data_IF_908585386465
#
_entry.id   IF_908585386465
#
_cell.length_a   1.000
_cell.length_b   1.000
_cell.length_c   1.000
_cell.angle_alpha   90.00
_cell.angle_beta   90.00
_cell.angle_gamma   90.00
#
_symmetry.space_group_name_H-M   'P 1'
#
loop_
_entity.id
_entity.type
_entity.pdbx_description
1 polymer ?
#
# COMPACT_ATOMS: atom_id res chain seq x y z
N UNK A 1 7.37 -18.93 -41.93
CA UNK A 1 5.41 -18.94 -42.63
C UNK A 1 5.39 -20.07 -41.49
N UNK A 2 4.38 -19.87 -40.42
CA UNK A 2 3.76 -20.85 -39.38
C UNK A 2 3.71 -20.12 -37.63
N UNK A 3 3.09 -19.04 -37.92
CA UNK A 3 1.99 -19.20 -37.08
C UNK A 3 1.67 -19.54 -35.73
N UNK A 4 1.29 -18.78 -34.96
CA UNK A 4 0.42 -18.93 -33.76
C UNK A 4 0.57 -19.93 -32.58
N UNK A 5 0.65 -19.09 -31.57
CA UNK A 5 -0.16 -19.44 -30.41
C UNK A 5 -0.13 -18.37 -29.25
N UNK A 6 -0.76 -17.06 -30.03
CA UNK A 6 -0.80 -16.39 -28.67
C UNK A 6 -1.59 -16.97 -27.68
N UNK A 7 -0.81 -17.19 -27.02
CA UNK A 7 -2.09 -17.75 -25.51
C UNK A 7 -2.97 -16.19 -25.05
N UNK A 8 -4.14 -16.74 -25.55
CA UNK A 8 -4.69 -15.18 -25.16
C UNK A 8 -5.33 -15.42 -23.27
N UNK A 9 -4.53 -13.83 -22.83
CA UNK A 9 -4.28 -13.99 -21.29
C UNK A 9 -6.28 -13.99 -21.15
N UNK A 10 -6.98 -15.08 -20.48
CA UNK A 10 -8.14 -15.38 -20.25
C UNK A 10 -8.45 -14.56 -18.56
N UNK A 11 -8.88 -13.18 -19.32
CA UNK A 11 -9.09 -12.26 -17.66
C UNK A 11 -10.70 -13.09 -16.98
N UNK A 12 -9.52 -14.17 -16.15
CA UNK A 12 -11.12 -14.68 -15.24
C UNK A 12 -11.66 -13.62 -14.28
N UNK A 13 -12.79 -12.62 -14.65
CA UNK A 13 -13.68 -11.74 -14.01
C UNK A 13 -13.20 -11.87 -12.13
N UNK A 14 -12.30 -11.20 -11.84
CA UNK A 14 -11.80 -10.75 -10.35
C UNK A 14 -12.43 -9.86 -10.30
N UNK A 15 -14.38 -10.24 -10.15
CA UNK A 15 -14.72 -8.70 -9.44
C UNK A 15 -16.18 -9.32 -9.13
N UNK A 16 -16.32 -10.24 -7.56
CA UNK A 16 -16.87 -10.49 -6.82
C UNK A 16 -17.70 -9.51 -6.49
N UNK A 17 -18.64 -9.09 -7.68
CA UNK A 17 -19.94 -7.84 -7.55
C UNK A 17 -19.79 -7.81 -6.41
N UNK A 18 -19.65 -6.06 -6.29
CA UNK A 18 -20.19 -5.13 -4.65
C UNK A 18 -21.85 -5.86 -4.16
N UNK A 19 -22.38 -6.23 -4.66
CA UNK A 19 -23.76 -6.95 -4.04
C UNK A 19 -23.56 -8.21 -4.10
N UNK A 20 -22.70 -8.62 -3.92
CA UNK A 20 -21.99 -10.22 -2.96
C UNK A 20 -21.98 -10.08 -1.59
N UNK A 21 -21.58 -8.84 -1.26
CA UNK A 21 -21.36 -8.23 0.07
C UNK A 21 -22.63 -7.74 0.89
N UNK A 22 -23.30 -7.75 -0.28
CA UNK A 22 -24.52 -6.98 0.69
C UNK A 22 -25.29 -7.87 1.32
N UNK A 23 -25.61 -7.16 2.45
CA UNK A 23 -26.80 -8.52 3.49
C UNK A 23 -28.32 -7.88 3.07
N UNK A 24 -29.04 -9.03 2.64
CA UNK A 24 -30.83 -8.36 2.70
C UNK A 24 -30.78 -8.76 4.41
N UNK A 25 -31.08 -7.34 4.79
CA UNK A 25 -32.36 -7.06 6.10
C UNK A 25 -33.33 -6.47 5.75
N UNK A 26 -34.11 -6.43 6.50
CA UNK A 26 -35.70 -5.76 6.30
C UNK A 26 -35.41 -3.96 6.54
N UNK A 27 -34.17 -3.36 6.70
CA UNK A 27 -33.51 -2.15 6.86
C UNK A 27 -32.26 -2.20 6.32
N UNK A 28 -31.60 -1.08 6.24
CA UNK A 28 -30.27 -0.42 5.62
C UNK A 28 -30.02 -1.77 5.29
N UNK A 29 -29.08 -1.46 3.43
CA UNK A 29 -28.17 -2.77 3.35
C UNK A 29 -26.97 -3.08 3.82
N UNK A 30 -26.69 -3.87 4.51
CA UNK A 30 -24.84 -3.91 4.93
C UNK A 30 -23.98 -4.28 4.42
N UNK A 31 -23.05 -3.03 4.17
CA UNK A 31 -21.79 -3.39 3.71
C UNK A 31 -20.70 -4.42 3.62
N UNK A 32 -20.42 -5.72 3.76
CA UNK A 32 -19.38 -5.97 4.41
C UNK A 32 -17.85 -5.30 3.77
N UNK A 33 -17.39 -4.52 4.28
CA UNK A 33 -16.31 -4.23 4.01
C UNK A 33 -14.85 -5.25 4.34
N UNK A 34 -14.99 -5.86 5.41
CA UNK A 34 -13.85 -6.95 5.80
C UNK A 34 -14.18 -8.14 4.95
N UNK A 35 -15.09 -8.53 4.77
CA UNK A 35 -15.39 -9.88 3.55
C UNK A 35 -14.75 -9.35 2.13
N UNK A 36 -15.18 -7.90 1.56
CA UNK A 36 -14.83 -6.80 0.57
C UNK A 36 -13.14 -7.37 0.24
N UNK A 37 -12.62 -6.48 1.22
CA UNK A 37 -11.11 -6.53 1.34
C UNK A 37 -10.35 -7.12 1.52
N UNK A 38 -10.87 -8.57 1.98
CA UNK A 38 -10.36 -9.92 1.91
C UNK A 38 -9.85 -10.81 0.64
N UNK A 39 -11.26 -10.17 -0.19
CA UNK A 39 -11.09 -11.00 -1.31
C UNK A 39 -10.69 -10.23 -2.08
N UNK A 40 -10.61 -8.74 -2.52
CA UNK A 40 -9.68 -7.91 -2.97
C UNK A 40 -8.23 -8.30 -2.83
N UNK A 41 -7.61 -8.70 -1.83
CA UNK A 41 -6.16 -8.91 -1.21
C UNK A 41 -5.61 -10.16 -2.25
N UNK A 42 -6.65 -11.06 -1.82
CA UNK A 42 -6.77 -12.97 -2.20
C UNK A 42 -6.31 -12.62 -4.23
N UNK A 43 -7.34 -11.69 -4.91
CA UNK A 43 -7.39 -11.37 -5.97
C UNK A 43 -6.02 -10.85 -6.27
N UNK A 44 -5.31 -9.84 -5.25
CA UNK A 44 -4.30 -9.08 -5.71
C UNK A 44 -2.89 -10.41 -5.46
N UNK A 45 -3.19 -10.65 -4.80
CA UNK A 45 -2.01 -12.13 -4.66
C UNK A 45 -2.08 -13.18 -5.43
N UNK A 46 -2.87 -13.26 -6.08
CA UNK A 46 -3.15 -13.78 -7.41
C UNK A 46 -2.78 -13.89 -8.93
N UNK A 47 -2.47 -12.15 -8.58
CA UNK A 47 -2.32 -11.47 -9.52
C UNK A 47 -0.38 -11.28 -9.53
N UNK A 48 0.11 -10.93 -8.66
CA UNK A 48 1.10 -10.81 -8.18
C UNK A 48 1.95 -12.37 -8.36
N UNK A 49 0.80 -13.52 -7.45
CA UNK A 49 2.00 -14.49 -8.50
C UNK A 49 2.18 -15.00 -9.87
N UNK A 50 0.98 -14.73 -10.29
CA UNK A 50 1.05 -15.05 -11.98
C UNK A 50 2.46 -14.30 -12.27
N UNK A 51 2.13 -12.52 -12.43
CA UNK A 51 3.35 -11.83 -12.77
C UNK A 51 4.69 -12.23 -11.91
N UNK A 52 4.61 -12.80 -11.25
CA UNK A 52 6.41 -13.36 -10.51
C UNK A 52 6.71 -14.71 -11.57
N UNK A 53 5.72 -15.45 -11.63
CA UNK A 53 5.92 -16.77 -12.43
C UNK A 53 6.37 -15.88 -14.29
N UNK A 54 6.32 -15.13 -14.65
CA UNK A 54 6.27 -14.70 -15.80
C UNK A 54 7.58 -13.69 -15.73
N UNK A 55 7.93 -12.97 -14.57
CA UNK A 55 8.88 -11.95 -14.11
C UNK A 55 9.96 -12.39 -13.01
N UNK A 56 10.63 -13.73 -12.75
CA UNK A 56 10.85 -13.49 -11.34
C UNK A 56 11.63 -12.41 -10.89
N UNK A 57 11.87 -11.59 -11.04
CA UNK A 57 12.15 -10.33 -10.38
C UNK A 57 10.97 -9.45 -10.46
N UNK A 58 9.71 -9.43 -10.53
CA UNK A 58 8.52 -8.61 -9.93
C UNK A 58 8.40 -9.05 -8.66
N UNK A 59 8.56 -8.09 -7.45
CA UNK A 59 8.63 -7.93 -6.02
C UNK A 59 8.00 -6.68 -5.89
N UNK A 60 6.91 -6.23 -5.97
CA UNK A 60 6.21 -5.19 -5.01
C UNK A 60 6.53 -4.75 -4.00
N UNK A 61 7.12 -3.77 -3.55
CA UNK A 61 7.45 -3.20 -2.23
C UNK A 61 6.72 -1.87 -1.92
N UNK A 62 6.11 -1.79 -0.78
CA UNK A 62 5.68 -0.89 -0.15
C UNK A 62 6.42 -0.38 1.19
N UNK A 63 6.99 0.85 1.00
CA UNK A 63 7.67 1.37 2.17
C UNK A 63 7.01 2.49 2.96
N UNK A 64 7.04 1.71 4.36
CA UNK A 64 6.29 2.77 4.95
C UNK A 64 6.90 3.97 5.94
N UNK A 65 6.67 5.05 6.37
CA UNK A 65 7.63 6.31 7.15
C UNK A 65 6.31 6.62 8.15
N UNK A 66 7.29 5.93 9.53
CA UNK A 66 6.50 6.50 10.59
C UNK A 66 7.73 7.74 11.72
N UNK A 67 7.18 8.68 12.08
CA UNK A 67 7.62 9.40 12.60
C UNK A 67 7.13 9.23 14.22
N UNK A 68 8.07 9.03 14.93
CA UNK A 68 7.78 8.82 16.71
C UNK A 68 7.20 7.36 17.11
N UNK A 69 6.14 7.25 17.71
CA UNK A 69 5.92 6.31 18.33
C UNK A 69 4.12 5.99 18.60
N UNK A 70 3.63 6.48 18.15
CA UNK A 70 1.87 6.66 18.33
C UNK A 70 1.48 5.64 18.57
N UNK A 71 0.53 4.97 19.30
CA UNK A 71 0.32 3.83 19.32
C UNK A 71 -0.75 3.27 18.22
N UNK A 72 -1.44 4.42 18.00
CA UNK A 72 -2.86 4.12 16.87
C UNK A 72 -1.96 4.15 15.23
N UNK A 73 -0.92 5.01 15.69
CA UNK A 73 0.09 4.81 14.41
C UNK A 73 0.38 3.68 13.57
N UNK A 74 0.98 3.10 15.27
CA UNK A 74 1.64 1.51 14.97
C UNK A 74 0.57 0.50 14.72
N UNK A 75 -0.62 0.74 15.12
CA UNK A 75 -1.81 -0.41 15.14
C UNK A 75 -2.24 -0.53 13.53
N UNK A 76 -2.06 0.77 12.79
CA UNK A 76 -2.35 1.28 11.55
C UNK A 76 -1.46 0.74 10.59
N UNK A 77 -0.49 0.70 11.25
CA UNK A 77 1.42 0.34 10.25
C UNK A 77 1.09 -1.26 10.33
N UNK A 78 0.68 -2.01 11.65
CA UNK A 78 0.76 -3.08 11.37
C UNK A 78 -0.79 -3.38 10.64
N UNK A 79 -1.58 -2.97 10.50
CA UNK A 79 -2.47 -3.56 9.73
C UNK A 79 -2.25 -3.70 8.31
N UNK A 80 -1.63 -2.22 7.87
CA UNK A 80 -1.47 -2.11 6.42
C UNK A 80 -0.09 -3.19 6.26
N UNK A 81 0.99 -3.70 6.79
CA UNK A 81 2.04 -4.45 6.61
C UNK A 81 1.26 -6.23 6.56
N UNK A 82 0.07 -5.98 7.59
CA UNK A 82 -0.39 -7.67 7.11
C UNK A 82 -1.21 -8.01 5.46
N UNK A 83 -1.93 -6.67 5.44
CA UNK A 83 -2.40 -6.43 4.83
C UNK A 83 -1.46 -6.87 3.23
N UNK A 84 -0.34 -6.53 3.05
CA UNK A 84 0.50 -6.33 1.92
C UNK A 84 1.06 -7.64 1.87
N UNK A 85 1.46 -7.96 3.33
CA UNK A 85 1.80 -10.12 3.09
C UNK A 85 0.60 -10.84 3.03
N UNK A 86 -0.25 -10.23 2.79
CA UNK A 86 -1.74 -11.29 2.53
C UNK A 86 -1.94 -10.74 0.79
N UNK A 87 -1.38 -10.29 0.53
CA UNK A 87 -1.75 -9.78 -0.87
C UNK A 87 0.28 -9.74 -1.73
N UNK A 88 1.00 -10.67 -1.06
CA UNK A 88 1.58 -11.03 -1.47
C UNK A 88 3.39 -9.65 -1.92
N UNK A 89 2.58 -8.77 -1.06
CA UNK A 89 3.77 -7.24 -1.57
C UNK A 89 4.66 -7.54 -0.12
N UNK A 90 5.86 -7.06 -0.45
CA UNK A 90 7.01 -7.03 0.43
C UNK A 90 6.84 -5.82 1.47
N UNK A 91 6.58 -5.60 2.52
CA UNK A 91 6.68 -4.30 3.00
C UNK A 91 7.80 -3.92 3.94
N UNK A 92 8.11 -2.78 4.21
CA UNK A 92 9.33 -2.06 5.05
C UNK A 92 8.88 -1.54 6.03
N UNK A 93 9.03 -1.28 7.49
CA UNK A 93 8.54 -0.35 8.15
C UNK A 93 9.90 0.81 8.40
N UNK A 94 9.49 1.92 8.21
CA UNK A 94 10.55 2.37 8.56
C UNK A 94 10.38 3.81 9.94
N UNK A 95 10.78 3.43 10.97
CA UNK A 95 10.94 4.45 12.37
C UNK A 95 11.38 5.45 12.27
N UNK A 96 11.72 6.35 12.17
CA UNK A 96 11.94 7.88 12.37
C UNK A 96 11.53 8.39 13.98
N UNK A 97 12.86 8.81 14.78
CA UNK A 97 12.47 9.44 16.26
C UNK A 97 11.32 10.40 16.26
N UNK A 98 10.71 10.44 16.77
CA UNK A 98 9.65 11.58 16.96
C UNK A 98 10.09 13.07 17.33
N UNK A 99 11.16 13.31 17.38
CA UNK A 99 11.97 14.65 17.09
C UNK A 99 12.52 14.82 16.24
N UNK A 100 12.58 13.96 14.76
CA UNK A 100 13.24 14.12 13.53
C UNK A 100 12.43 15.30 12.79
N UNK A 101 13.81 16.23 12.51
CA UNK A 101 13.09 17.32 11.42
C UNK A 101 12.62 16.80 10.14
N UNK A 102 11.97 18.33 9.40
CA UNK A 102 11.40 17.53 8.56
C UNK A 102 12.04 17.29 7.50
N UNK A 103 13.41 17.70 7.40
CA UNK A 103 14.64 17.94 6.44
C UNK A 103 15.02 16.43 6.23
N UNK A 104 15.10 15.96 7.55
CA UNK A 104 15.34 14.23 7.93
C UNK A 104 14.65 13.61 7.36
N UNK A 105 12.70 14.09 7.55
CA UNK A 105 12.15 12.87 6.95
C UNK A 105 12.34 13.43 5.10
N UNK A 106 11.92 13.96 4.38
CA UNK A 106 12.39 14.04 3.39
C UNK A 106 13.52 13.29 3.05
N UNK A 107 14.41 13.82 3.40
CA UNK A 107 15.97 12.74 3.18
C UNK A 107 15.65 11.16 2.55
N UNK A 108 15.20 10.50 3.56
CA UNK A 108 14.38 9.25 4.12
C UNK A 108 13.50 9.25 2.89
N UNK A 109 12.91 9.80 2.49
CA UNK A 109 11.86 9.91 1.19
C UNK A 109 12.57 9.76 -0.11
N UNK A 110 13.39 10.87 -0.40
CA UNK A 110 14.15 10.98 -1.64
C UNK A 110 15.28 9.23 -1.46
N UNK A 111 15.25 8.54 -0.82
CA UNK A 111 16.10 7.84 -1.05
C UNK A 111 15.54 6.32 -1.03
N UNK A 112 13.99 6.60 -0.89
CA UNK A 112 12.87 5.32 -1.37
C UNK A 112 12.59 5.99 -2.56
N UNK A 113 12.03 7.19 -2.90
CA UNK A 113 12.20 7.50 -4.60
C UNK A 113 13.31 6.94 -5.14
N UNK A 114 14.15 6.93 -4.87
CA UNK A 114 15.73 6.55 -5.68
C UNK A 114 16.03 4.82 -5.95
N UNK A 115 15.46 4.43 -4.96
CA UNK A 115 15.49 3.15 -4.61
C UNK A 115 14.65 2.45 -5.61
N UNK A 116 15.04 1.48 -6.88
CA UNK A 116 14.72 0.69 -7.31
C UNK A 116 13.80 -0.56 -7.25
N UNK A 117 13.99 -1.09 -5.76
CA UNK A 117 13.89 -1.94 -5.05
C UNK A 117 12.27 -1.57 -4.30
N UNK A 118 11.63 -0.15 -4.53
CA UNK A 118 11.16 0.33 -3.51
C UNK A 118 9.79 0.76 -4.76
N UNK A 119 8.27 -0.05 -4.74
CA UNK A 119 7.12 0.16 -5.56
C UNK A 119 6.30 1.08 -5.32
N UNK A 120 6.17 1.88 -3.91
CA UNK A 120 5.33 2.40 -3.13
C UNK A 120 5.72 3.01 -1.69
N UNK A 121 5.79 4.50 -1.97
CA UNK A 121 5.72 4.75 -0.42
C UNK A 121 4.77 5.56 0.40
N UNK A 122 4.80 5.30 1.98
CA UNK A 122 3.26 5.71 2.49
C UNK A 122 4.06 6.38 3.22
N UNK A 123 3.79 7.80 4.07
CA UNK A 123 4.19 8.42 5.23
C UNK A 123 3.09 8.44 6.17
N UNK A 124 3.25 7.96 7.36
CA UNK A 124 2.35 7.99 8.04
C UNK A 124 2.11 9.41 9.14
N UNK A 125 0.58 9.63 9.02
CA UNK A 125 0.25 11.05 9.13
C UNK A 125 -0.31 10.78 10.86
N UNK A 126 -0.67 11.55 11.66
CA UNK A 126 0.34 13.02 11.77
C UNK A 126 1.85 12.59 11.49
N UNK A 127 2.36 13.61 11.25
CA UNK A 127 4.13 12.91 10.60
C UNK A 127 4.71 13.85 12.19
N UNK A 128 4.85 12.84 13.56
CA UNK A 128 5.90 12.95 14.56
C UNK A 128 4.49 12.53 16.04
N UNK A 129 5.08 12.74 16.82
CA UNK A 129 4.36 12.52 18.45
C UNK A 129 3.61 13.77 18.44
N UNK A 130 2.40 13.92 19.22
CA UNK A 130 1.52 15.29 19.67
C UNK A 130 0.98 16.00 18.62
N UNK A 131 1.12 17.10 18.50
CA UNK A 131 0.76 17.74 17.10
C UNK A 131 1.25 17.73 15.51
N UNK A 132 2.74 16.69 15.97
CA UNK A 132 3.25 16.57 15.00
C UNK A 132 4.17 17.87 14.34
N UNK A 133 4.47 17.85 12.91
CA UNK A 133 5.55 18.99 12.70
C UNK A 133 4.85 19.90 12.01
N UNK A 134 3.39 20.01 12.18
CA UNK A 134 2.48 21.26 11.83
C UNK A 134 2.26 20.82 10.34
N UNK A 135 1.13 21.15 9.85
CA UNK A 135 0.44 20.97 8.15
C UNK A 135 1.33 21.78 7.03
N UNK A 136 2.18 22.71 7.37
CA UNK A 136 2.98 23.13 6.27
C UNK A 136 4.45 22.33 6.02
N UNK A 137 4.68 21.58 7.43
CA UNK A 137 5.84 21.14 6.78
C UNK A 137 5.23 19.17 6.35
N UNK A 138 4.40 19.06 6.68
CA UNK A 138 3.61 17.88 6.40
C UNK A 138 3.87 17.62 5.20
N UNK A 139 2.80 19.09 4.52
CA UNK A 139 2.41 19.19 3.35
C UNK A 139 4.14 19.11 2.60
N UNK A 140 5.34 19.70 2.89
CA UNK A 140 6.61 19.56 2.62
C UNK A 140 7.13 18.42 2.37
N UNK A 141 6.85 17.54 3.21
CA UNK A 141 6.91 15.90 2.93
C UNK A 141 6.17 15.48 2.18
N UNK A 142 4.86 15.63 1.84
CA UNK A 142 4.35 14.38 1.02
C UNK A 142 4.71 15.09 -0.93
N UNK A 143 5.31 16.54 -0.57
CA UNK A 143 5.36 16.63 -2.01
C UNK A 143 6.58 16.08 -2.33
N UNK A 144 7.26 15.93 -1.37
CA UNK A 144 8.72 15.25 -1.71
C UNK A 144 8.41 13.59 -2.29
N UNK A 145 7.59 13.16 -2.41
CA UNK A 145 7.04 11.35 -2.62
C UNK A 145 7.45 11.88 -4.72
N UNK A 146 7.93 10.80 -4.96
CA UNK A 146 7.63 10.74 -6.07
C UNK A 146 6.01 10.28 -6.66
N UNK A 147 5.59 10.92 -7.65
CA UNK A 147 4.36 10.82 -7.88
C UNK A 147 4.20 9.27 -8.34
N UNK A 148 4.96 8.77 -9.33
CA UNK A 148 5.32 7.41 -9.70
C UNK A 148 5.21 6.25 -8.41
N UNK A 149 5.35 6.52 -7.08
CA UNK A 149 6.00 6.02 -5.49
C UNK A 149 4.35 6.73 -5.01
N UNK A 150 3.96 7.47 -5.14
CA UNK A 150 2.83 7.69 -3.92
C UNK A 150 1.70 7.06 -4.02
N UNK A 151 1.53 6.48 -2.82
CA UNK A 151 0.24 5.44 -3.11
C UNK A 151 -0.76 5.94 -1.92
N UNK A 152 -0.53 6.43 -1.79
CA UNK A 152 -1.91 7.22 -0.81
C UNK A 152 -2.71 8.65 -1.40
N UNK A 153 -2.23 9.31 -2.27
CA UNK A 153 -2.53 10.18 -2.89
C UNK A 153 -2.45 11.40 -3.10
#
# INVERSE_FOLDING_TARGET
>A
MASAAAAAIAEKPASASVAAFVQQSEGAKIVNGTALAKDIRASVASRISTLRAQNPRFHPHLAIVQVGSRPDSTAYIRTKSKACEEAGIKSTHIQLAGNSTTEEVIEVVKKLNADESVSGVLVQLPIGDGDGIGPDNERRVIEALGPEKDVDG
#
